data_IF_145143426682
#
_entry.id   IF_145143426682
#
_cell.length_a   1.000
_cell.length_b   1.000
_cell.length_c   1.000
_cell.angle_alpha   90.00
_cell.angle_beta   90.00
_cell.angle_gamma   90.00
#
_symmetry.space_group_name_H-M   'P 1'
#
loop_
_entity.id
_entity.type
_entity.pdbx_description
1 polymer ?
#
# COMPACT_ATOMS: atom_id res chain seq x y z
N UNK A 1 25.68 -31.45 74.18
CA UNK A 1 24.06 -31.12 74.80
C UNK A 1 23.09 -31.74 73.53
N UNK A 2 22.17 -32.31 74.16
CA UNK A 2 21.04 -33.45 73.44
C UNK A 2 20.32 -32.49 72.73
N UNK A 3 19.76 -32.88 71.58
CA UNK A 3 18.68 -32.40 70.84
C UNK A 3 17.12 -32.52 71.15
N UNK A 4 17.43 -33.55 72.13
CA UNK A 4 15.87 -34.09 73.18
C UNK A 4 15.79 -32.95 73.72
N UNK A 5 16.89 -31.95 74.13
CA UNK A 5 16.15 -30.66 74.91
C UNK A 5 15.17 -29.47 74.63
N UNK A 6 16.03 -29.28 73.32
CA UNK A 6 15.02 -28.27 72.28
C UNK A 6 13.85 -28.95 71.65
N UNK A 7 13.55 -30.20 71.86
CA UNK A 7 12.23 -30.39 71.11
C UNK A 7 11.26 -30.97 72.18
N UNK A 8 11.44 -30.76 73.66
CA UNK A 8 10.87 -30.68 74.81
C UNK A 8 10.40 -29.15 75.08
N UNK A 9 11.06 -28.21 74.90
CA UNK A 9 10.83 -27.03 75.72
C UNK A 9 9.99 -26.04 74.23
N UNK A 10 9.98 -26.64 73.35
CA UNK A 10 8.78 -26.01 72.03
C UNK A 10 7.86 -27.03 72.18
N UNK A 11 7.13 -27.25 72.40
CA UNK A 11 5.77 -28.21 72.72
C UNK A 11 5.16 -28.41 71.24
N UNK A 12 4.96 -29.76 70.94
CA UNK A 12 4.85 -30.35 69.87
C UNK A 12 4.03 -29.89 68.73
N UNK A 13 3.25 -28.73 68.99
CA UNK A 13 2.00 -27.43 68.48
C UNK A 13 2.87 -26.98 68.08
N UNK A 14 4.18 -26.11 68.11
CA UNK A 14 5.12 -25.09 67.70
C UNK A 14 5.69 -25.51 66.41
N UNK A 15 6.80 -26.08 66.81
CA UNK A 15 7.17 -26.84 65.52
C UNK A 15 6.46 -27.44 64.31
N UNK A 16 4.94 -27.78 64.65
CA UNK A 16 4.60 -27.85 63.42
C UNK A 16 4.08 -26.63 63.01
N UNK A 17 3.78 -25.83 63.41
CA UNK A 17 3.38 -24.61 62.91
C UNK A 17 4.73 -23.72 61.77
N UNK A 18 5.76 -23.78 62.39
CA UNK A 18 6.86 -23.20 61.59
C UNK A 18 6.98 -24.21 60.54
N UNK A 19 6.63 -25.64 60.80
CA UNK A 19 6.76 -26.47 59.32
C UNK A 19 5.68 -26.18 58.35
N UNK A 20 4.16 -25.53 58.63
CA UNK A 20 3.26 -25.44 57.85
C UNK A 20 3.37 -24.29 57.49
N UNK A 21 4.58 -23.13 58.08
CA UNK A 21 4.32 -21.87 57.58
C UNK A 21 5.30 -22.09 56.22
N UNK A 22 6.36 -22.59 56.79
CA UNK A 22 7.57 -22.72 55.42
C UNK A 22 6.93 -23.90 54.23
N UNK A 23 6.04 -24.86 54.26
CA UNK A 23 5.18 -25.43 53.58
C UNK A 23 4.73 -24.19 52.69
N UNK A 24 3.50 -23.49 53.68
CA UNK A 24 3.23 -22.71 52.85
C UNK A 24 3.46 -21.14 51.55
N UNK A 25 4.77 -21.06 52.67
CA UNK A 25 5.88 -19.86 51.71
C UNK A 25 6.50 -20.72 50.86
N UNK A 26 6.83 -21.94 50.70
CA UNK A 26 7.31 -22.19 49.82
C UNK A 26 6.44 -22.74 48.59
N UNK A 27 5.24 -23.10 48.73
CA UNK A 27 4.42 -23.49 48.05
C UNK A 27 3.66 -21.99 47.23
N UNK A 28 3.67 -21.31 48.09
CA UNK A 28 3.30 -20.24 47.72
C UNK A 28 4.05 -18.98 46.25
N UNK A 29 5.42 -19.58 46.62
CA UNK A 29 6.23 -18.84 46.02
C UNK A 29 6.47 -19.96 44.39
N UNK A 30 6.40 -21.20 44.50
CA UNK A 30 6.05 -21.90 43.52
C UNK A 30 5.17 -21.63 42.42
N UNK A 31 3.89 -21.78 43.26
CA UNK A 31 2.43 -20.61 42.71
C UNK A 31 2.98 -19.66 41.60
N UNK A 32 3.75 -18.88 42.27
CA UNK A 32 3.90 -17.20 41.43
C UNK A 32 5.26 -17.57 40.54
N UNK A 33 6.06 -18.36 40.63
CA UNK A 33 6.93 -18.75 39.71
C UNK A 33 6.01 -19.19 38.13
N UNK A 34 5.49 -20.20 38.63
CA UNK A 34 4.78 -20.73 37.71
C UNK A 34 3.36 -20.33 36.73
N UNK A 35 2.93 -19.07 37.54
CA UNK A 35 2.40 -17.94 36.97
C UNK A 35 3.31 -17.30 36.08
N UNK A 36 4.18 -16.53 36.37
CA UNK A 36 5.15 -15.96 36.12
C UNK A 36 5.64 -16.70 34.54
N UNK A 37 6.07 -17.73 34.39
CA UNK A 37 6.15 -18.68 33.66
C UNK A 37 5.66 -18.74 32.23
N UNK A 38 4.48 -18.98 33.07
CA UNK A 38 2.83 -19.02 32.40
C UNK A 38 2.78 -17.73 31.54
N UNK A 39 3.04 -16.94 32.05
CA UNK A 39 2.99 -15.68 31.52
C UNK A 39 3.81 -14.88 30.59
N UNK A 40 4.82 -15.31 30.29
CA UNK A 40 5.91 -15.47 29.83
C UNK A 40 5.91 -15.98 28.35
N UNK A 41 5.23 -17.33 28.36
CA UNK A 41 5.17 -17.91 27.86
C UNK A 41 4.15 -17.79 26.40
N UNK A 42 2.85 -17.16 27.78
CA UNK A 42 1.87 -16.63 26.47
C UNK A 42 2.16 -15.50 26.22
N UNK A 43 2.72 -14.64 26.34
CA UNK A 43 3.34 -13.50 26.48
C UNK A 43 4.48 -13.78 24.71
N UNK A 44 5.29 -14.23 24.86
CA UNK A 44 5.79 -15.04 23.39
C UNK A 44 5.66 -15.29 22.66
N UNK A 45 4.44 -16.93 23.15
CA UNK A 45 3.50 -17.17 21.77
C UNK A 45 2.81 -15.90 21.09
N UNK A 46 2.34 -14.70 21.98
CA UNK A 46 1.48 -13.78 21.34
C UNK A 46 1.91 -12.68 20.60
N UNK A 47 3.66 -12.58 20.54
CA UNK A 47 4.37 -11.86 19.88
C UNK A 47 5.02 -12.47 18.46
N UNK A 48 5.37 -14.02 18.70
CA UNK A 48 5.40 -15.04 17.80
C UNK A 48 4.09 -14.70 16.39
N UNK A 49 3.33 -14.93 17.01
CA UNK A 49 1.83 -14.76 16.21
C UNK A 49 1.76 -13.40 15.56
N UNK A 50 1.66 -12.17 16.46
CA UNK A 50 1.68 -11.06 15.75
C UNK A 50 2.69 -10.97 14.67
N UNK A 51 3.99 -11.43 14.65
CA UNK A 51 4.89 -10.90 13.58
C UNK A 51 4.64 -12.13 13.02
N UNK A 52 3.76 -12.94 12.32
CA UNK A 52 3.27 -14.04 11.65
C UNK A 52 2.02 -13.53 10.80
N UNK A 53 1.06 -12.60 11.60
CA UNK A 53 0.31 -11.86 10.94
C UNK A 53 0.83 -10.92 10.34
N UNK A 54 1.94 -10.30 10.81
CA UNK A 54 1.93 -8.75 10.14
C UNK A 54 3.11 -9.76 9.10
N UNK A 55 4.13 -10.54 8.81
CA UNK A 55 4.73 -10.70 7.69
C UNK A 55 3.46 -11.31 6.83
N UNK A 56 2.52 -12.07 7.13
CA UNK A 56 1.58 -12.48 6.01
C UNK A 56 1.14 -11.05 5.62
N UNK A 57 0.36 -10.26 6.01
CA UNK A 57 -0.11 -9.17 5.68
C UNK A 57 1.00 -8.18 4.61
N UNK A 58 2.03 -8.15 4.79
CA UNK A 58 3.01 -7.38 3.89
C UNK A 58 3.13 -8.77 2.55
N UNK A 59 3.11 -9.45 2.63
CA UNK A 59 3.34 -10.19 1.98
C UNK A 59 2.15 -10.41 1.14
N UNK A 60 0.94 -10.41 1.83
CA UNK A 60 -0.33 -9.82 1.10
C UNK A 60 -0.12 -9.05 -0.03
N UNK A 61 0.25 -7.64 0.77
CA UNK A 61 0.12 -6.60 0.18
C UNK A 61 1.01 -6.55 -0.80
N UNK A 62 2.10 -7.24 -0.84
CA UNK A 62 3.33 -6.95 -2.21
C UNK A 62 2.77 -7.96 -3.43
N UNK A 63 2.07 -8.78 -3.43
CA UNK A 63 1.59 -9.23 -4.27
C UNK A 63 0.20 -8.78 -4.45
N UNK A 64 -0.58 -8.79 -3.70
CA UNK A 64 -1.64 -7.18 -4.79
C UNK A 64 -1.13 -6.51 -5.58
N UNK A 65 -0.31 -5.73 -4.90
CA UNK A 65 0.98 -4.65 -5.45
C UNK A 65 1.54 -5.03 -7.37
N UNK A 66 1.82 -6.13 -7.16
CA UNK A 66 2.65 -7.20 -8.14
C UNK A 66 1.69 -6.71 -9.62
N UNK A 67 0.42 -7.77 -8.82
CA UNK A 67 -0.75 -7.67 -9.79
C UNK A 67 -1.16 -6.84 -10.33
N UNK A 68 -1.51 -6.10 -9.26
CA UNK A 68 -2.14 -4.76 -9.99
C UNK A 68 -1.53 -3.89 -11.18
N UNK A 69 -0.17 -3.96 -10.91
CA UNK A 69 1.08 -3.08 -11.63
C UNK A 69 1.44 -4.12 -12.82
N UNK A 70 1.10 -5.40 -13.03
CA UNK A 70 1.07 -6.17 -14.07
C UNK A 70 -0.58 -5.88 -15.45
N UNK A 71 -1.32 -5.85 -14.12
CA UNK A 71 -2.80 -4.94 -14.84
C UNK A 71 -2.58 -3.60 -15.50
N UNK A 72 -2.24 -2.81 -14.68
CA UNK A 72 -1.88 -1.56 -15.33
C UNK A 72 -1.40 -1.41 -16.57
N UNK A 73 0.10 -2.84 -16.54
CA UNK A 73 0.62 -2.55 -17.67
C UNK A 73 0.17 -2.62 -19.25
N UNK A 74 -0.95 -3.75 -19.00
CA UNK A 74 -1.46 -4.21 -20.22
C UNK A 74 -2.55 -2.88 -20.55
N UNK A 75 -3.25 -2.42 -19.82
CA UNK A 75 -4.04 -1.29 -19.70
C UNK A 75 -3.53 0.04 -20.25
N UNK A 76 -2.42 0.38 -19.59
CA UNK A 76 -2.00 1.90 -19.54
C UNK A 76 -1.24 1.59 -21.23
N UNK A 77 -0.70 0.73 -21.82
CA UNK A 77 -0.09 0.42 -22.91
C UNK A 77 -1.17 1.42 -23.90
N UNK A 78 -2.25 0.97 -23.92
CA UNK A 78 -3.33 0.89 -24.79
C UNK A 78 -3.56 3.07 -24.81
N UNK A 79 -3.73 3.72 -23.65
CA UNK A 79 -4.48 4.84 -23.37
C UNK A 79 -2.63 5.66 -23.76
N UNK A 80 -1.52 4.95 -23.58
CA UNK A 80 -0.55 6.06 -23.90
C UNK A 80 0.23 5.87 -25.45
N UNK A 81 -0.51 4.61 -26.08
CA UNK A 81 -0.37 5.27 -27.83
C UNK A 81 -1.73 5.95 -27.75
N UNK A 82 -3.16 5.78 -27.66
CA UNK A 82 -3.45 6.90 -27.96
C UNK A 82 -3.32 8.36 -28.10
N UNK A 83 -2.84 8.87 -26.69
CA UNK A 83 -2.02 10.05 -26.79
C UNK A 83 -1.00 10.41 -27.63
N UNK A 84 -0.16 9.42 -28.93
CA UNK A 84 0.47 9.83 -29.37
C UNK A 84 -0.23 10.67 -30.55
N UNK A 85 -1.45 11.21 -30.91
CA UNK A 85 -1.95 12.11 -31.70
C UNK A 85 -1.49 13.36 -31.37
N UNK A 86 -0.61 14.37 -30.18
CA UNK A 86 -0.04 14.89 -29.95
C UNK A 86 1.35 14.40 -29.98
N UNK A 87 2.10 14.57 -30.39
CA UNK A 87 3.20 14.45 -30.15
C UNK A 87 4.31 15.74 -30.13
N UNK A 88 4.97 15.76 -28.76
CA UNK A 88 5.86 16.87 -28.51
C UNK A 88 6.91 17.21 -29.93
N UNK A 89 7.55 15.68 -30.32
CA UNK A 89 8.58 16.06 -31.35
C UNK A 89 8.70 14.71 -31.91
N UNK A 90 8.98 15.15 -33.29
CA UNK A 90 8.29 16.55 -34.17
C UNK A 90 6.93 16.58 -33.84
N UNK A 91 6.52 18.15 -33.49
CA UNK A 91 5.00 18.48 -33.77
C UNK A 91 4.27 18.43 -34.50
N UNK A 92 2.77 17.79 -34.43
CA UNK A 92 2.24 17.07 -35.26
C UNK A 92 1.38 18.97 -36.11
N UNK A 93 1.34 18.74 -37.24
CA UNK A 93 0.81 20.44 -38.28
C UNK A 93 -0.34 20.46 -38.74
N UNK A 94 -0.84 19.17 -38.85
CA UNK A 94 -2.27 19.15 -39.56
C UNK A 94 -3.04 17.99 -38.59
N UNK A 95 -3.11 18.25 -37.07
CA UNK A 95 -4.29 18.01 -36.30
C UNK A 95 -4.99 19.12 -36.57
N UNK A 96 -6.36 18.31 -36.44
CA UNK A 96 -7.53 19.25 -36.62
C UNK A 96 -8.73 19.28 -35.42
N UNK A 97 -9.73 20.06 -35.30
CA UNK A 97 -10.69 19.99 -34.41
C UNK A 97 -10.96 18.46 -34.26
N UNK A 98 -11.36 18.51 -35.26
CA UNK A 98 -12.55 17.43 -35.67
C UNK A 98 -11.41 15.68 -35.17
N UNK A 99 -9.88 15.65 -35.36
CA UNK A 99 -9.46 14.60 -34.71
C UNK A 99 -9.28 14.51 -33.19
N UNK A 100 -9.33 16.06 -32.30
CA UNK A 100 -9.37 16.00 -31.23
C UNK A 100 -10.76 15.05 -30.48
N UNK A 101 -12.04 15.53 -31.21
CA UNK A 101 -13.32 15.20 -30.61
C UNK A 101 -13.18 13.72 -31.10
N UNK A 102 -12.71 12.99 -31.87
CA UNK A 102 -12.57 11.48 -32.13
C UNK A 102 -11.82 11.12 -30.88
N UNK A 103 -10.72 11.76 -30.67
CA UNK A 103 -9.53 11.67 -29.64
C UNK A 103 -10.26 11.41 -28.28
N UNK A 104 -10.76 12.64 -28.00
CA UNK A 104 -11.81 12.46 -26.63
C UNK A 104 -12.78 11.30 -26.78
N UNK A 105 -13.36 10.94 -27.54
CA UNK A 105 -14.75 9.81 -27.84
C UNK A 105 -13.51 8.75 -27.45
N UNK A 106 -12.21 8.23 -28.18
CA UNK A 106 -11.60 6.79 -28.30
C UNK A 106 -10.94 7.06 -26.61
N UNK A 107 -10.58 8.12 -25.90
CA UNK A 107 -10.43 7.84 -24.74
C UNK A 107 -11.36 7.82 -23.47
N UNK A 108 -12.66 8.17 -23.93
CA UNK A 108 -13.88 8.15 -23.25
C UNK A 108 -14.42 6.44 -23.29
N UNK A 109 -14.48 5.89 -24.70
CA UNK A 109 -14.86 4.93 -25.13
C UNK A 109 -13.81 3.77 -24.45
N UNK A 110 -12.87 4.16 -24.14
CA UNK A 110 -11.12 3.46 -23.71
C UNK A 110 -11.52 3.29 -21.79
N UNK A 111 -12.32 4.34 -21.62
CA UNK A 111 -12.26 4.85 -20.03
C UNK A 111 -13.77 3.81 -19.91
N UNK A 112 -14.46 3.72 -20.32
CA UNK A 112 -15.39 2.88 -19.84
C UNK A 112 -15.15 1.12 -20.57
N UNK A 113 -14.53 0.95 -21.29
CA UNK A 113 -14.55 -0.55 -22.26
C UNK A 113 -14.17 -1.19 -20.88
N UNK A 114 -14.09 -2.95 -20.88
CA UNK A 114 -14.19 -3.56 -19.85
C UNK A 114 -13.35 -3.79 -18.89
N UNK A 115 -11.76 -2.71 -19.39
CA UNK A 115 -10.48 -3.00 -18.64
C UNK A 115 -10.17 -1.47 -18.81
N UNK A 116 -10.56 -0.34 -19.00
CA UNK A 116 -9.83 0.79 -19.02
C UNK A 116 -9.53 1.74 -17.65
N UNK A 117 -10.88 1.98 -17.13
CA UNK A 117 -10.65 3.11 -16.30
C UNK A 117 -10.56 3.04 -14.70
N UNK A 118 -11.01 1.58 -14.97
CA UNK A 118 -11.19 0.91 -13.53
C UNK A 118 -9.56 0.72 -12.90
N UNK A 119 -8.64 0.44 -13.70
CA UNK A 119 -6.88 0.36 -13.42
C UNK A 119 -6.19 1.78 -13.01
N UNK A 120 -6.75 2.75 -13.29
CA UNK A 120 -5.99 4.11 -13.04
C UNK A 120 -5.88 3.99 -11.60
N UNK A 121 -4.61 4.72 -10.78
CA UNK A 121 -4.84 4.96 -9.62
C UNK A 121 -5.68 6.49 -9.38
N UNK A 122 -6.25 6.98 -8.36
CA UNK A 122 -6.46 8.21 -7.98
C UNK A 122 -6.34 9.12 -8.71
N UNK A 123 -4.75 9.37 -8.71
CA UNK A 123 -3.45 10.51 -9.47
C UNK A 123 -4.03 10.05 -11.07
N UNK A 124 -4.05 8.99 -11.22
CA UNK A 124 -3.84 9.17 -12.94
C UNK A 124 -5.03 9.22 -13.52
N UNK A 125 -6.40 8.64 -12.68
CA UNK A 125 -7.83 8.95 -12.76
C UNK A 125 -8.00 10.94 -13.00
N UNK A 126 -7.59 11.29 -11.85
CA UNK A 126 -7.67 12.78 -11.63
C UNK A 126 -6.95 13.34 -13.36
N UNK A 127 -5.77 12.85 -13.38
CA UNK A 127 -5.00 13.57 -14.34
C UNK A 127 -5.88 13.35 -16.06
N UNK A 128 -6.90 12.39 -15.66
CA UNK A 128 -7.38 11.93 -16.92
C UNK A 128 -8.68 12.66 -17.09
N UNK A 129 -8.85 13.27 -15.53
CA UNK A 129 -10.30 14.01 -15.54
C UNK A 129 -9.99 15.25 -16.14
N UNK A 130 -9.19 15.62 -15.87
CA UNK A 130 -8.60 17.34 -16.48
C UNK A 130 -8.04 17.20 -17.95
N UNK A 131 -7.75 16.33 -18.58
CA UNK A 131 -7.61 15.81 -19.54
C UNK A 131 -8.79 16.30 -20.79
N UNK A 132 -9.87 15.32 -20.37
CA UNK A 132 -11.31 15.36 -20.81
C UNK A 132 -11.91 16.72 -20.87
N UNK A 133 -11.83 17.36 -19.74
CA UNK A 133 -12.04 19.14 -19.67
C UNK A 133 -11.20 20.09 -20.35
N UNK A 134 -10.34 19.95 -20.43
CA UNK A 134 -9.53 20.49 -21.16
C UNK A 134 -10.02 20.39 -22.61
N UNK A 135 -10.46 19.31 -22.87
CA UNK A 135 -10.63 19.05 -24.39
C UNK A 135 -12.04 19.58 -25.01
N UNK A 136 -13.32 19.48 -23.30
CA UNK A 136 -14.67 19.97 -23.58
C UNK A 136 -14.79 21.47 -23.25
N UNK A 137 -13.45 22.11 -23.23
CA UNK A 137 -13.69 23.53 -22.45
C UNK A 137 -13.57 24.42 -24.26
N UNK A 138 -12.78 23.42 -24.99
CA UNK A 138 -11.81 23.65 -26.38
C UNK A 138 -12.93 23.75 -27.08
N UNK A 139 -13.41 22.42 -27.52
CA UNK A 139 -14.25 22.12 -28.36
C UNK A 139 -15.76 22.97 -29.32
N UNK A 140 -16.27 23.13 -28.28
CA UNK A 140 -17.62 24.21 -28.25
C UNK A 140 -17.09 25.19 -28.97
N UNK A 141 -15.93 26.21 -28.84
CA UNK A 141 -15.39 27.45 -29.13
C UNK A 141 -14.97 27.18 -30.69
N UNK A 142 -14.78 26.01 -31.22
CA UNK A 142 -13.49 25.82 -32.29
C UNK A 142 -14.70 24.50 -32.99
N UNK A 143 -15.28 24.61 -34.20
CA UNK A 143 -16.31 22.82 -34.94
C UNK A 143 -15.36 22.77 -35.99
N UNK A 144 -14.62 23.88 -36.63
CA UNK A 144 -13.45 23.53 -38.15
C UNK A 144 -12.17 23.73 -37.88
N UNK A 145 -11.38 23.20 -38.79
CA UNK A 145 -10.16 23.60 -38.74
C UNK A 145 -9.04 23.12 -38.25
N UNK A 146 -7.67 23.60 -38.34
CA UNK A 146 -6.29 23.13 -37.90
C UNK A 146 -6.51 23.63 -36.47
N UNK A 147 -6.18 22.82 -35.36
CA UNK A 147 -5.96 23.33 -33.65
C UNK A 147 -4.70 24.49 -33.63
N UNK A 148 -5.26 25.47 -32.94
CA UNK A 148 -4.53 26.36 -32.69
C UNK A 148 -2.94 25.97 -31.64
N UNK A 149 -1.96 26.66 -31.94
CA UNK A 149 -0.64 26.44 -31.46
C UNK A 149 -0.91 26.80 -29.94
N UNK A 150 -1.98 27.37 -29.47
CA UNK A 150 -2.51 27.79 -27.73
C UNK A 150 -2.97 26.17 -27.41
N UNK A 151 -4.05 25.88 -28.12
CA UNK A 151 -5.03 24.86 -27.69
C UNK A 151 -4.20 23.13 -27.84
N UNK A 152 -3.14 22.69 -29.03
CA UNK A 152 -2.63 21.90 -28.82
C UNK A 152 -1.57 21.99 -27.74
N UNK A 153 -0.72 23.23 -27.51
CA UNK A 153 0.19 22.45 -25.97
C UNK A 153 -0.69 22.91 -24.98
N UNK A 154 -1.94 23.27 -24.72
CA UNK A 154 -2.57 23.11 -23.39
C UNK A 154 -2.94 21.69 -23.38
N UNK A 155 -3.87 20.72 -24.58
CA UNK A 155 -3.98 19.57 -24.71
C UNK A 155 -2.95 18.49 -24.45
N UNK A 156 -1.49 18.78 -25.44
CA UNK A 156 -0.34 18.16 -24.65
C UNK A 156 -0.06 18.26 -23.57
N UNK A 157 -0.09 19.37 -22.65
CA UNK A 157 0.18 19.10 -21.25
C UNK A 157 -0.20 18.16 -20.47
N UNK A 158 -1.54 18.32 -20.65
CA UNK A 158 -2.75 17.42 -20.26
C UNK A 158 -1.80 15.76 -20.31
N UNK A 159 -1.59 15.51 -21.40
CA UNK A 159 -1.39 14.00 -22.15
C UNK A 159 -0.37 14.08 -21.71
N UNK A 160 0.83 14.77 -21.40
CA UNK A 160 1.86 14.72 -20.80
C UNK A 160 2.12 14.56 -19.22
N UNK A 161 0.90 15.16 -18.16
CA UNK A 161 0.92 14.85 -17.03
C UNK A 161 -0.12 13.55 -16.86
N UNK A 162 -0.84 12.90 -17.56
CA UNK A 162 -1.22 11.84 -17.95
C UNK A 162 -0.31 10.92 -17.54
N UNK A 163 0.46 11.26 -18.77
CA UNK A 163 1.76 9.67 -19.25
C UNK A 163 2.58 10.02 -17.89
N UNK A 164 3.26 10.96 -17.15
CA UNK A 164 3.76 11.13 -15.92
C UNK A 164 2.91 10.37 -15.15
N UNK A 165 1.74 10.20 -14.78
CA UNK A 165 1.12 9.47 -13.74
C UNK A 165 0.84 8.18 -14.14
N UNK A 166 0.45 7.74 -15.04
CA UNK A 166 0.75 6.09 -15.36
C UNK A 166 2.45 5.77 -15.49
N UNK A 167 3.43 6.33 -15.87
CA UNK A 167 4.76 6.05 -15.32
C UNK A 167 5.21 5.71 -13.78
N UNK A 168 4.66 6.35 -12.98
CA UNK A 168 4.53 6.90 -11.72
C UNK A 168 4.04 5.46 -10.88
N UNK A 169 2.47 5.55 -11.72
CA UNK A 169 1.92 4.30 -10.88
C UNK A 169 2.56 2.53 -11.39
N UNK A 170 3.81 2.48 -12.64
CA UNK A 170 4.05 1.38 -12.78
C UNK A 170 5.38 1.73 -12.07
N UNK A 171 5.81 2.88 -11.56
CA UNK A 171 7.08 2.79 -11.12
C UNK A 171 8.46 2.44 -12.18
N UNK A 172 7.84 3.07 -13.16
CA UNK A 172 8.98 2.78 -14.21
C UNK A 172 10.22 4.09 -14.33
N UNK A 173 10.56 4.78 -13.68
CA UNK A 173 11.29 5.68 -13.64
C UNK A 173 11.87 5.66 -12.11
N UNK A 174 11.97 4.78 -11.51
CA UNK A 174 12.03 4.72 -10.20
C UNK A 174 13.47 4.63 -9.58
N UNK A 175 14.59 5.52 -9.22
CA UNK A 175 15.66 5.38 -9.15
C UNK A 175 16.25 3.87 -8.01
N UNK A 176 17.13 3.54 -9.07
CA UNK A 176 17.54 2.48 -7.64
C UNK A 176 18.35 2.77 -6.77
N UNK A 177 17.92 2.22 -5.64
CA UNK A 177 17.90 2.67 -4.40
C UNK A 177 19.57 2.94 -4.10
N UNK A 178 19.79 3.87 -3.53
CA UNK A 178 21.09 4.45 -3.41
C UNK A 178 22.08 3.40 -2.37
N UNK A 179 22.69 2.75 -2.82
CA UNK A 179 23.90 1.72 -1.50
C UNK A 179 24.45 2.97 -0.63
N UNK A 180 23.97 3.11 0.75
CA UNK A 180 24.81 3.51 1.74
C UNK A 180 26.41 3.15 1.68
N UNK A 181 27.06 4.01 0.64
CA UNK A 181 28.87 3.42 1.14
C UNK A 181 28.91 3.11 2.73
#
# INVERSE_FOLDING_TARGET
MPWEVILTAVGSSSLTAIIITILGLTLAQKFIEQGIASAARNFESSLIKAEDAYRKAVDLNAQIDIHLREQRIKVYAAIWQATSILPRWPRATDVTYSDILRFSETLRSWFFAEQGGMWLSTDARAVYGDLQETIWQILPQRAEGVITTEDYEAILAKCSALRKELTNDLLSRRAAPSNPL
#
